data_IF_214300336295
#
_entry.id   IF_214300336295
#
_cell.length_a   1.000
_cell.length_b   1.000
_cell.length_c   1.000
_cell.angle_alpha   90.00
_cell.angle_beta   90.00
_cell.angle_gamma   90.00
#
_symmetry.space_group_name_H-M   'P 1'
#
loop_
_entity.id
_entity.type
_entity.pdbx_description
1 polymer ?
#
# COMPACT_ATOMS: atom_id res chain seq x y z
N UNK A 1 17.85 -1.76 -20.24
CA UNK A 1 17.25 -1.72 -18.70
C UNK A 1 15.95 -0.99 -18.50
N UNK A 2 15.64 0.21 -18.40
CA UNK A 2 14.22 0.98 -17.79
C UNK A 2 13.00 0.26 -17.79
N UNK A 3 12.44 -0.53 -18.38
CA UNK A 3 11.23 -0.83 -19.07
C UNK A 3 10.75 -1.17 -17.52
N UNK A 4 11.04 -2.68 -16.13
CA UNK A 4 10.98 -3.09 -15.46
C UNK A 4 10.61 -2.42 -14.38
N UNK A 5 11.99 -1.21 -14.38
CA UNK A 5 11.48 -0.57 -13.16
C UNK A 5 10.47 1.04 -13.50
N UNK A 6 10.17 1.19 -14.31
CA UNK A 6 8.93 2.05 -14.71
C UNK A 6 7.63 1.71 -14.74
N UNK A 7 7.68 -0.07 -14.89
CA UNK A 7 6.53 -0.73 -14.91
C UNK A 7 6.14 -1.00 -13.22
N UNK A 8 7.15 -1.31 -12.51
CA UNK A 8 7.25 -1.25 -11.02
C UNK A 8 6.86 0.05 -10.19
N UNK A 9 7.10 1.44 -10.90
CA UNK A 9 6.55 2.20 -10.26
C UNK A 9 5.41 2.82 -10.43
N UNK A 10 4.44 2.32 -11.97
CA UNK A 10 3.53 2.26 -12.49
C UNK A 10 2.78 1.53 -11.28
N UNK A 11 2.99 0.19 -11.38
CA UNK A 11 2.35 -0.48 -10.52
C UNK A 11 2.10 -0.25 -9.24
N UNK A 12 2.68 0.19 -8.21
CA UNK A 12 2.80 1.13 -6.82
C UNK A 12 1.90 2.83 -6.71
N UNK A 13 1.83 3.32 -8.08
CA UNK A 13 1.03 4.40 -8.31
C UNK A 13 -0.11 3.94 -8.33
N UNK A 14 -0.24 2.89 -9.29
CA UNK A 14 -1.83 2.49 -9.21
C UNK A 14 -2.30 1.80 -8.36
N UNK A 15 -1.78 1.18 -7.42
CA UNK A 15 -2.05 0.46 -5.97
C UNK A 15 -2.47 2.26 -4.90
N UNK A 16 -1.93 2.96 -5.21
CA UNK A 16 -2.09 4.52 -4.09
C UNK A 16 -3.53 4.90 -4.91
N UNK A 17 -3.33 5.01 -6.36
CA UNK A 17 -4.84 5.63 -7.12
C UNK A 17 -5.93 5.00 -6.72
N UNK A 18 -5.71 3.64 -7.14
CA UNK A 18 -7.13 2.50 -6.54
C UNK A 18 -7.41 2.93 -4.97
N UNK A 19 -6.56 2.79 -3.85
CA UNK A 19 -6.76 3.06 -2.61
C UNK A 19 -7.71 4.57 -2.54
N UNK A 20 -7.06 5.50 -3.47
CA UNK A 20 -7.55 7.09 -3.08
C UNK A 20 -9.01 7.52 -4.01
N UNK A 21 -9.05 6.51 -4.92
CA UNK A 21 -10.94 6.21 -5.79
C UNK A 21 -11.75 5.46 -4.84
N UNK A 22 -11.02 4.80 -3.76
CA UNK A 22 -12.07 3.58 -3.08
C UNK A 22 -12.34 2.52 -3.96
N UNK A 23 -11.64 2.27 -4.91
CA UNK A 23 -12.14 0.80 -6.02
C UNK A 23 -11.29 -0.23 -5.59
N UNK A 24 -11.50 -1.26 -4.44
CA UNK A 24 -11.84 -2.47 -3.91
C UNK A 24 -10.72 -2.95 -4.67
N UNK A 25 -11.63 -3.39 -5.82
CA UNK A 25 -11.02 -4.37 -6.76
C UNK A 25 -10.10 -4.38 -7.49
N UNK A 26 -9.69 -2.89 -7.54
CA UNK A 26 -8.15 -2.49 -8.44
C UNK A 26 -7.33 -2.20 -7.26
N UNK A 27 -7.99 -2.22 -6.11
CA UNK A 27 -6.13 -2.41 -4.73
C UNK A 27 -6.23 -3.70 -4.83
N UNK A 28 -7.08 -4.49 -5.21
CA UNK A 28 -6.89 -6.50 -4.90
C UNK A 28 -6.32 -6.58 -6.09
N UNK A 29 -6.51 -6.39 -7.25
CA UNK A 29 -5.90 -6.88 -8.94
C UNK A 29 -4.52 -6.18 -8.59
N UNK A 30 -3.90 -5.65 -7.87
CA UNK A 30 -2.49 -5.60 -7.98
C UNK A 30 -2.05 -6.22 -7.12
N UNK A 31 -2.21 -7.12 -6.18
CA UNK A 31 -1.39 -8.46 -5.59
C UNK A 31 -1.17 -9.59 -5.99
N UNK A 32 -0.54 -10.76 -5.48
CA UNK A 32 -0.62 -11.86 -5.83
C UNK A 32 -1.13 -12.51 -4.91
N UNK A 33 -1.24 -13.70 -5.42
CA UNK A 33 -2.51 -14.77 -4.44
C UNK A 33 -2.32 -14.77 -3.22
N UNK A 34 -0.47 -15.15 -3.13
CA UNK A 34 0.23 -15.83 -1.84
C UNK A 34 0.43 -14.41 -1.21
N UNK A 35 -0.23 -13.12 -1.16
CA UNK A 35 0.76 -12.08 -0.99
C UNK A 35 1.32 -12.11 0.79
N UNK A 36 2.27 -11.70 1.12
CA UNK A 36 2.18 -10.94 2.82
C UNK A 36 2.30 -9.40 2.63
N UNK A 37 0.74 -9.12 3.44
CA UNK A 37 1.06 -7.35 3.50
C UNK A 37 1.31 -7.29 5.44
N UNK A 38 1.94 -6.73 5.25
CA UNK A 38 2.33 -6.05 6.81
C UNK A 38 1.65 -4.32 7.35
N UNK A 39 1.52 -4.34 8.34
CA UNK A 39 1.27 -2.75 9.23
C UNK A 39 1.69 -2.98 10.55
N UNK A 40 2.08 -1.74 11.28
CA UNK A 40 2.46 -1.70 12.62
C UNK A 40 1.27 -1.52 13.15
N UNK A 41 1.23 -2.93 14.37
CA UNK A 41 -0.42 -2.80 15.51
C UNK A 41 -1.09 -3.61 14.81
N UNK A 42 -0.44 -4.87 13.49
CA UNK A 42 -1.73 -6.02 13.30
C UNK A 42 -0.80 -7.31 12.73
N UNK A 43 -1.26 -8.45 13.01
CA UNK A 43 -0.59 -9.53 12.35
C UNK A 43 -0.12 -9.86 11.30
N UNK A 44 0.25 -10.55 10.37
CA UNK A 44 0.56 -10.18 9.35
C UNK A 44 -0.61 -10.93 8.58
N UNK A 45 -1.03 -10.36 7.17
CA UNK A 45 -1.64 -10.68 6.51
C UNK A 45 -1.62 -11.40 5.06
N UNK A 46 -1.41 -12.80 5.22
CA UNK A 46 -1.38 -13.43 4.03
C UNK A 46 -2.48 -14.36 3.75
N UNK A 47 -2.06 -13.78 1.97
CA UNK A 47 -3.23 -14.53 0.63
C UNK A 47 -4.39 -13.58 0.58
N UNK A 48 -4.91 -13.26 -0.65
CA UNK A 48 -6.17 -12.46 -1.08
C UNK A 48 -7.03 -12.49 -0.28
N UNK A 49 -7.57 -13.70 0.88
CA UNK A 49 -8.73 -13.75 1.48
C UNK A 49 -8.88 -12.76 2.70
N UNK A 50 -7.42 -12.90 3.28
CA UNK A 50 -7.58 -12.07 4.64
C UNK A 50 -7.43 -10.87 3.86
N UNK A 51 -6.29 -10.36 3.12
CA UNK A 51 -6.24 -9.16 2.31
C UNK A 51 -7.91 -8.42 1.77
N UNK A 52 -8.57 -9.06 1.37
CA UNK A 52 -10.37 -8.53 1.08
C UNK A 52 -10.62 -8.26 2.25
N UNK A 53 -10.97 -9.08 3.47
CA UNK A 53 -11.37 -8.68 4.68
C UNK A 53 -10.76 -7.98 5.16
N UNK A 54 -9.47 -7.25 5.27
CA UNK A 54 -9.15 -5.77 5.74
C UNK A 54 -9.57 -5.19 5.20
N UNK A 55 -9.51 -5.19 3.74
CA UNK A 55 -9.87 -3.35 2.80
C UNK A 55 -11.47 -2.99 3.26
N UNK A 56 -12.45 -4.27 2.75
CA UNK A 56 -13.68 -4.24 3.32
C UNK A 56 -14.05 -3.50 4.52
N UNK A 57 -13.48 -4.48 5.59
CA UNK A 57 -14.16 -4.04 6.96
C UNK A 57 -13.13 -3.62 7.86
N UNK A 58 -11.96 -4.23 8.09
CA UNK A 58 -10.51 -4.07 9.36
C UNK A 58 -9.77 -2.77 9.45
N UNK A 59 -10.07 -1.93 8.05
CA UNK A 59 -9.56 -0.57 7.73
C UNK A 59 -9.74 0.38 8.21
N UNK A 60 -9.24 1.20 8.94
CA UNK A 60 -9.40 1.75 10.23
C UNK A 60 -9.03 3.16 9.21
N UNK A 61 -8.40 3.30 8.26
CA UNK A 61 -8.32 4.75 7.80
C UNK A 61 -9.83 4.84 6.86
N UNK A 62 -10.26 5.81 6.64
CA UNK A 62 -11.16 5.85 5.81
C UNK A 62 -10.96 6.44 4.16
N UNK A 63 -11.90 6.73 3.61
CA UNK A 63 -11.41 7.36 1.96
C UNK A 63 -10.42 8.72 2.53
N UNK A 64 -9.14 8.40 1.45
CA UNK A 64 -8.08 9.67 1.88
C UNK A 64 -7.46 9.75 0.42
N UNK A 65 -6.37 10.78 0.59
CA UNK A 65 -5.25 10.95 -0.70
C UNK A 65 -4.10 10.50 0.18
N UNK A 66 -3.41 9.68 -0.73
CA UNK A 66 -2.06 9.65 -0.90
C UNK A 66 -0.68 10.48 -1.71
N UNK A 67 -0.24 11.47 -1.17
CA UNK A 67 0.75 12.23 -1.53
C UNK A 67 2.37 11.35 -1.46
N UNK A 68 2.80 10.62 -2.85
CA UNK A 68 3.74 9.58 -2.74
C UNK A 68 4.84 11.04 -3.40
N UNK A 69 5.64 11.11 -2.50
CA UNK A 69 6.90 12.45 -2.41
C UNK A 69 8.14 11.69 -3.25
N UNK A 70 8.25 10.66 -2.74
CA UNK A 70 9.66 9.86 -3.30
C UNK A 70 9.44 8.30 -3.74
N UNK A 71 9.57 7.53 -4.72
CA UNK A 71 9.82 6.67 -4.80
C UNK A 71 11.13 5.85 -5.69
N UNK A 72 11.70 5.05 -4.85
CA UNK A 72 12.57 4.71 -5.07
C UNK A 72 12.87 2.85 -5.47
N UNK A 73 12.80 2.48 -6.89
CA UNK A 73 13.25 1.22 -7.15
C UNK A 73 14.31 0.45 -7.21
N UNK A 74 14.35 -0.79 -6.94
CA UNK A 74 15.94 -1.51 -7.05
C UNK A 74 14.89 -3.10 -7.77
N UNK A 75 15.71 -3.34 -8.95
CA UNK A 75 15.42 -4.59 -8.98
C UNK A 75 13.89 -4.78 -9.03
N UNK A 76 13.84 -5.60 -8.49
CA UNK A 76 11.57 -6.14 -7.70
C UNK A 76 10.98 -5.77 -6.78
N UNK A 77 11.90 -4.33 -6.14
CA UNK A 77 11.34 -3.98 -4.72
C UNK A 77 10.92 -2.31 -5.46
N UNK A 78 10.26 -1.58 -4.40
CA UNK A 78 9.63 -0.36 -4.69
C UNK A 78 9.78 -0.01 -3.42
N UNK A 79 10.03 1.24 -2.67
CA UNK A 79 10.18 2.03 -1.69
C UNK A 79 9.59 3.22 -1.98
N UNK A 80 8.46 3.55 -1.58
CA UNK A 80 7.48 4.61 -1.26
C UNK A 80 7.50 5.97 -0.30
N UNK A 81 7.72 7.21 -0.03
CA UNK A 81 7.98 7.94 0.77
C UNK A 81 6.71 8.71 0.31
N UNK A 82 5.92 9.35 1.68
CA UNK A 82 5.12 10.39 1.50
C UNK A 82 4.04 10.45 2.70
N UNK A 83 2.84 11.25 2.05
CA UNK A 83 1.79 11.44 3.27
C UNK A 83 0.14 11.43 3.18
N UNK A 84 -0.18 10.54 3.48
CA UNK A 84 -1.86 10.07 3.71
C UNK A 84 -2.50 11.69 4.30
N UNK A 85 -3.52 11.95 3.83
CA UNK A 85 -4.42 12.74 4.46
C UNK A 85 -5.84 12.12 3.98
N UNK A 86 -6.40 12.03 5.01
CA UNK A 86 -7.84 11.82 5.26
C UNK A 86 -8.27 11.51 6.61
N UNK A 87 -9.39 10.95 6.78
CA UNK A 87 -10.10 11.07 7.73
C UNK A 87 -10.14 9.24 8.73
N UNK A 88 -9.93 9.56 9.79
CA UNK A 88 -10.19 8.28 10.45
C UNK A 88 -11.79 7.81 10.60
N UNK A 89 -12.19 6.51 10.47
CA UNK A 89 -14.04 5.82 10.53
C UNK A 89 -14.27 6.66 12.05
N UNK A 90 -13.74 6.90 13.02
CA UNK A 90 -14.19 7.47 14.22
C UNK A 90 -13.42 8.59 14.46
N UNK A 91 -12.67 9.82 13.30
CA UNK A 91 -12.15 10.86 14.26
C UNK A 91 -11.78 12.09 13.13
N UNK A 92 -11.05 13.59 13.29
CA UNK A 92 -10.84 14.51 13.10
C UNK A 92 -9.75 14.18 11.54
N UNK A 93 -9.99 15.17 10.85
CA UNK A 93 -8.73 14.82 9.79
C UNK A 93 -7.03 14.34 9.83
N UNK A 94 -6.62 13.26 9.75
CA UNK A 94 -5.46 12.60 9.82
C UNK A 94 -4.80 13.15 8.48
N UNK A 95 -3.32 13.73 9.08
CA UNK A 95 -2.11 13.42 7.81
C UNK A 95 -1.10 13.15 8.50
N UNK A 96 -0.85 11.84 8.06
CA UNK A 96 0.11 10.93 8.51
C UNK A 96 1.58 10.70 7.79
N UNK A 97 2.55 11.26 7.95
CA UNK A 97 3.71 10.51 7.04
C UNK A 97 4.13 9.04 6.89
N UNK A 98 4.31 8.41 5.61
CA UNK A 98 4.18 7.08 6.14
C UNK A 98 5.89 6.92 4.83
N UNK A 99 6.37 5.39 5.26
CA UNK A 99 6.79 4.45 4.25
C UNK A 99 6.42 3.63 3.84
N UNK A 100 6.53 3.19 2.79
CA UNK A 100 6.29 1.72 2.10
C UNK A 100 6.82 1.07 1.60
N UNK A 101 6.99 -0.23 1.77
CA UNK A 101 7.98 -1.16 1.03
C UNK A 101 7.25 -2.34 -0.07
N UNK A 102 7.47 -2.45 -0.96
CA UNK A 102 6.65 -3.31 -2.12
C UNK A 102 7.32 -4.34 -2.67
N UNK A 103 7.67 -5.96 -2.87
CA UNK A 103 8.48 -6.49 -3.62
C UNK A 103 7.30 -7.18 -4.59
N UNK A 104 7.56 -6.89 -5.74
CA UNK A 104 7.20 -8.06 -6.64
C UNK A 104 7.19 -9.55 -7.19
N UNK A 105 6.34 -10.26 -7.57
CA UNK A 105 6.53 -11.58 -7.85
C UNK A 105 7.04 -11.31 -9.66
N UNK A 106 7.18 -12.51 -10.29
CA UNK A 106 7.45 -12.36 -11.86
C UNK A 106 6.66 -12.06 -12.53
N UNK A 107 5.45 -11.73 -12.21
CA UNK A 107 4.14 -11.61 -13.14
C UNK A 107 4.19 -9.84 -12.98
N UNK A 108 4.62 -9.30 -11.91
CA UNK A 108 4.67 -7.99 -11.95
C UNK A 108 3.33 -7.32 -10.49
N UNK A 109 2.67 -8.43 -9.95
CA UNK A 109 1.60 -8.47 -8.65
C UNK A 109 2.85 -8.27 -7.87
N UNK A 110 1.98 -7.64 -6.49
CA UNK A 110 2.71 -6.83 -5.29
C UNK A 110 2.46 -8.37 -4.36
N UNK A 111 3.60 -8.96 -3.93
CA UNK A 111 4.06 -10.12 -3.47
C UNK A 111 4.23 -10.18 -1.94
N UNK A 112 4.98 -8.99 -1.80
CA UNK A 112 5.23 -8.38 -0.32
C UNK A 112 4.43 -6.61 -0.08
N UNK A 113 3.83 -6.28 0.94
CA UNK A 113 3.94 -5.02 1.13
C UNK A 113 3.98 -4.71 2.63
N UNK A 114 5.00 -3.82 3.02
CA UNK A 114 4.61 -3.14 4.79
C UNK A 114 4.81 -2.05 4.58
N UNK A 115 3.98 -1.20 5.41
CA UNK A 115 3.77 0.01 5.54
C UNK A 115 3.84 0.48 7.21
N UNK A 116 5.21 1.52 7.13
CA UNK A 116 5.30 2.27 8.60
C UNK A 116 4.85 3.76 8.48
N UNK A 117 4.29 3.96 9.77
CA UNK A 117 3.82 5.25 10.02
C UNK A 117 4.51 5.95 10.80
N UNK A 118 4.61 7.56 10.67
CA UNK A 118 5.63 8.30 11.16
C UNK A 118 4.99 8.94 11.95
N UNK A 119 4.69 7.88 13.34
CA UNK A 119 3.95 8.08 14.19
C UNK A 119 5.11 8.07 15.91
N UNK A 120 5.01 8.90 17.00
CA UNK A 120 5.71 8.49 18.23
C UNK A 120 5.57 7.15 18.57
N UNK A 121 6.92 6.71 18.63
CA UNK A 121 7.20 5.39 19.27
C UNK A 121 7.19 5.06 20.45
N UNK A 122 7.12 5.96 21.20
CA UNK A 122 7.36 6.04 22.31
C UNK A 122 7.08 7.11 23.32
#
# INVERSE_FOLDING_TARGET
MNSRTDDQRHAVQRYYDALDRDDLEAVLDCFSGDVLYRRPGYEVISGMEKLRTYYSGDRQLAPGRHLVRDMLVEGNRVAAHGMYEGQLKQGERTAVGFAAFFSFDMNGRIAEHTTYFFTPAV
#
